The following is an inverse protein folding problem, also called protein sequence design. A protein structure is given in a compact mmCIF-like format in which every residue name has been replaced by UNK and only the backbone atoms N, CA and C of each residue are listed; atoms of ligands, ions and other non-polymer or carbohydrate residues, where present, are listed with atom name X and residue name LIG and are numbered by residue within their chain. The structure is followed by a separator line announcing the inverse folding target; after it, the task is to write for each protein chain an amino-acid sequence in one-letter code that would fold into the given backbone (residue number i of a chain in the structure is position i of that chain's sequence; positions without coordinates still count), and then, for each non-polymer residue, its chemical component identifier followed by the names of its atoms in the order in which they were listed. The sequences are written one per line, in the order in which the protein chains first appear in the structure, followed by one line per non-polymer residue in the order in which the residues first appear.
data_IF_436653570900
#
_entry.id   IF_436653570900
#
_cell.length_a   1.000
_cell.length_b   1.000
_cell.length_c   1.000
_cell.angle_alpha   90.00
_cell.angle_beta   90.00
_cell.angle_gamma   90.00
#
_symmetry.space_group_name_H-M   'P 1'
#
loop_
_entity.id
_entity.type
_entity.pdbx_description
1 polymer ?
#
# COMPACT_ATOMS: atom_id res chain seq x y z
N UNK A 1 -16.69 7.65 -9.38
CA UNK A 1 -15.39 7.40 -9.77
C UNK A 1 -14.81 7.64 -11.20
N UNK A 2 -13.55 7.52 -11.86
CA UNK A 2 -13.37 7.80 -13.19
C UNK A 2 -12.50 6.44 -13.52
N UNK A 3 -13.10 5.95 -14.87
CA UNK A 3 -12.46 4.87 -15.52
C UNK A 3 -11.03 5.45 -16.89
N UNK A 4 -10.24 5.07 -16.60
CA UNK A 4 -9.05 5.59 -17.35
C UNK A 4 -8.42 3.93 -18.52
N UNK A 5 -8.44 4.11 -19.53
CA UNK A 5 -8.42 3.85 -20.42
C UNK A 5 -8.75 3.46 -21.68
N UNK A 6 -8.84 2.34 -22.57
CA UNK A 6 -9.26 2.84 -24.46
C UNK A 6 -11.00 2.54 -23.93
N UNK A 7 -11.04 3.56 -24.73
CA UNK A 7 -12.93 3.90 -24.61
C UNK A 7 -13.95 2.86 -24.74
N UNK A 8 -13.34 2.16 -26.30
CA UNK A 8 -13.79 1.14 -26.72
C UNK A 8 -13.83 -0.01 -26.00
N UNK A 9 -12.80 -0.53 -25.44
CA UNK A 9 -12.63 -1.71 -24.97
C UNK A 9 -13.01 -1.79 -23.03
N UNK A 10 -13.48 -0.20 -22.60
CA UNK A 10 -14.21 -0.28 -21.66
C UNK A 10 -15.72 -0.04 -21.77
N UNK A 11 -16.17 -0.31 -22.72
CA UNK A 11 -17.52 -0.22 -23.22
C UNK A 11 -17.58 -1.55 -23.44
N UNK A 12 -17.29 -2.43 -23.89
CA UNK A 12 -16.84 -3.63 -24.58
C UNK A 12 -16.82 -4.61 -23.27
N UNK A 13 -16.19 -4.24 -22.63
CA UNK A 13 -15.83 -4.89 -21.63
C UNK A 13 -17.06 -5.01 -20.50
N UNK A 14 -17.85 -3.66 -20.28
CA UNK A 14 -18.86 -3.53 -19.74
C UNK A 14 -20.01 -4.13 -20.08
N UNK A 15 -20.37 -4.21 -21.35
CA UNK A 15 -21.59 -4.46 -22.17
C UNK A 15 -21.39 -6.25 -21.84
N UNK A 16 -19.92 -6.75 -21.60
CA UNK A 16 -20.14 -8.44 -21.90
C UNK A 16 -20.08 -8.21 -20.33
N UNK A 17 -19.50 -7.97 -19.39
CA UNK A 17 -20.33 -7.56 -17.81
C UNK A 17 -21.57 -7.12 -17.23
N UNK A 18 -22.53 -6.86 -17.96
CA UNK A 18 -23.36 -6.42 -18.02
C UNK A 18 -24.12 -5.43 -17.50
N UNK A 19 -22.62 -4.61 -17.26
CA UNK A 19 -22.43 -3.51 -16.23
C UNK A 19 -22.33 -1.92 -16.73
N UNK A 20 -23.37 -1.64 -15.68
CA UNK A 20 -23.76 0.22 -15.87
C UNK A 20 -22.76 1.16 -15.73
N UNK A 21 -22.03 1.75 -16.43
CA UNK A 21 -21.09 2.89 -16.57
C UNK A 21 -21.34 4.00 -17.16
N UNK A 22 -22.73 4.13 -17.15
CA UNK A 22 -22.99 5.44 -17.86
C UNK A 22 -22.61 6.71 -16.79
N UNK A 23 -22.84 6.31 -15.43
CA UNK A 23 -22.59 7.43 -13.99
C UNK A 23 -20.83 7.62 -14.30
N UNK A 24 -20.04 7.07 -14.54
CA UNK A 24 -18.67 7.05 -14.72
C UNK A 24 -18.54 8.07 -15.53
N UNK A 25 -17.25 8.99 -14.85
CA UNK A 25 -16.66 9.57 -15.95
C UNK A 25 -15.13 8.77 -16.73
N UNK A 26 -14.96 8.88 -18.08
CA UNK A 26 -14.28 7.69 -18.90
C UNK A 26 -12.83 8.82 -19.39
N UNK A 27 -11.78 8.81 -18.92
CA UNK A 27 -10.77 9.21 -19.62
C UNK A 27 -10.17 8.52 -20.83
N UNK A 28 -9.57 8.98 -22.11
CA UNK A 28 -9.16 8.22 -22.64
C UNK A 28 -7.64 7.93 -22.72
N UNK A 29 -6.60 6.57 -22.67
CA UNK A 29 -5.30 6.71 -23.05
C UNK A 29 -5.20 5.48 -23.89
N UNK A 30 -4.41 5.67 -24.57
CA UNK A 30 -3.90 4.79 -25.59
C UNK A 30 -3.03 3.62 -25.23
N UNK A 31 -2.27 3.32 -24.20
CA UNK A 31 -1.72 2.16 -23.85
C UNK A 31 -2.15 2.21 -21.76
N UNK A 32 -0.93 1.00 -21.21
CA UNK A 32 -0.90 1.23 -19.75
C UNK A 32 0.12 1.99 -19.33
N UNK A 33 1.01 2.73 -20.09
CA UNK A 33 2.13 3.92 -19.42
C UNK A 33 0.88 5.33 -19.48
N UNK A 34 0.48 5.22 -20.36
CA UNK A 34 0.00 6.47 -20.76
C UNK A 34 -1.75 6.98 -19.63
N UNK A 35 -2.37 5.19 -19.25
CA UNK A 35 -3.23 4.73 -18.35
C UNK A 35 -2.67 5.38 -16.96
N UNK A 36 -1.62 5.11 -16.63
CA UNK A 36 -1.01 5.04 -15.40
C UNK A 36 -0.47 6.88 -15.32
N UNK A 37 0.35 7.28 -16.37
CA UNK A 37 0.50 8.47 -16.01
C UNK A 37 -0.40 9.73 -15.97
N UNK A 38 -1.45 9.56 -16.64
CA UNK A 38 -3.17 9.99 -16.34
C UNK A 38 -3.73 10.13 -15.02
N UNK A 39 -3.62 8.71 -14.51
CA UNK A 39 -4.20 8.67 -12.91
C UNK A 39 -3.51 9.49 -12.08
N UNK A 40 -1.61 8.68 -12.19
CA UNK A 40 -0.84 9.86 -11.27
C UNK A 40 -1.01 11.27 -11.14
N UNK A 41 -1.35 11.94 -12.74
CA UNK A 41 -1.51 13.48 -12.58
C UNK A 41 -2.76 13.82 -12.33
N UNK A 42 -3.89 13.28 -12.53
CA UNK A 42 -5.40 13.43 -11.73
C UNK A 42 -4.97 13.19 -10.26
N UNK A 43 -4.02 12.57 -9.23
CA UNK A 43 -3.62 12.61 -8.03
C UNK A 43 -2.85 13.63 -8.14
N UNK A 44 -1.81 13.97 -8.68
CA UNK A 44 -1.17 15.26 -8.33
C UNK A 44 -2.07 16.52 -8.31
N UNK A 45 -2.88 16.77 -9.46
CA UNK A 45 -4.06 17.63 -9.33
C UNK A 45 -5.13 17.78 -8.40
N UNK A 46 -5.60 16.87 -7.61
CA UNK A 46 -5.79 16.14 -6.82
C UNK A 46 -7.49 16.32 -6.67
N UNK A 47 -7.50 15.53 -8.21
CA UNK A 47 -8.66 15.47 -8.61
C UNK A 47 -8.87 14.28 -8.46
N UNK A 48 -8.06 13.03 -7.91
CA UNK A 48 -8.42 11.84 -6.64
C UNK A 48 -7.62 11.54 -6.33
N UNK A 49 -7.97 10.83 -4.95
CA UNK A 49 -7.19 10.71 -3.94
C UNK A 49 -7.08 9.26 -3.39
N UNK A 50 -7.00 8.16 -4.25
CA UNK A 50 -7.31 6.82 -4.59
C UNK A 50 -7.23 6.23 -6.12
N UNK A 51 -5.94 5.86 -6.38
CA UNK A 51 -5.72 4.96 -7.60
C UNK A 51 -6.10 3.54 -7.70
N UNK A 52 -6.96 2.91 -8.19
CA UNK A 52 -7.65 1.92 -8.00
C UNK A 52 -6.81 0.83 -9.66
N UNK A 53 -5.89 -0.19 -9.52
CA UNK A 53 -5.33 -0.57 -10.44
C UNK A 53 -6.12 -1.54 -11.16
N UNK A 54 -6.92 -1.73 -12.26
CA UNK A 54 -7.89 -2.63 -12.85
C UNK A 54 -6.48 -3.43 -14.11
N UNK A 55 -6.56 -4.07 -15.27
CA UNK A 55 -5.64 -4.98 -16.08
C UNK A 55 -4.58 -4.08 -16.48
N UNK A 56 -3.69 -3.91 -15.69
CA UNK A 56 -2.46 -3.04 -15.74
C UNK A 56 -1.40 -3.48 -15.29
N UNK A 57 -0.19 -3.84 -15.73
CA UNK A 57 1.34 -4.16 -15.26
C UNK A 57 1.46 -3.10 -13.69
N UNK A 58 1.70 -3.98 -12.30
CA UNK A 58 2.09 -3.34 -11.53
C UNK A 58 3.53 -2.54 -11.60
N UNK A 59 4.40 -2.98 -11.92
CA UNK A 59 5.79 -2.48 -12.51
C UNK A 59 5.28 -0.75 -13.08
N UNK A 60 4.57 -0.95 -14.19
CA UNK A 60 4.42 0.65 -15.00
C UNK A 60 3.67 1.27 -14.26
N UNK A 61 2.32 0.89 -13.24
CA UNK A 61 1.55 2.05 -12.54
C UNK A 61 3.02 2.30 -11.51
N UNK A 62 3.58 1.64 -11.02
CA UNK A 62 4.89 1.75 -9.86
C UNK A 62 5.76 2.66 -9.84
N UNK A 63 6.35 2.59 -11.69
CA UNK A 63 7.29 3.62 -12.40
C UNK A 63 6.68 5.01 -12.79
N UNK A 64 5.57 4.33 -12.75
CA UNK A 64 4.23 6.21 -13.34
C UNK A 64 4.48 7.14 -12.06
N UNK A 65 4.37 6.21 -10.74
CA UNK A 65 3.39 6.89 -9.17
C UNK A 65 5.35 7.68 -8.55
N UNK A 66 6.19 6.84 -9.10
CA UNK A 66 7.34 7.57 -8.52
C UNK A 66 8.19 8.52 -9.15
N UNK A 67 7.41 9.02 -10.69
CA UNK A 67 7.93 10.28 -11.14
C UNK A 67 7.95 11.14 -10.58
N UNK A 68 9.06 12.17 -10.52
CA UNK A 68 8.92 13.47 -9.59
C UNK A 68 8.45 14.41 -9.98
N UNK A 69 8.05 14.48 -11.17
CA UNK A 69 6.98 15.24 -11.95
C UNK A 69 5.17 15.39 -11.37
N UNK A 70 4.84 14.15 -10.82
CA UNK A 70 3.71 13.91 -10.39
C UNK A 70 3.38 14.55 -8.68
N UNK A 71 5.03 14.61 -7.92
CA UNK A 71 4.87 14.90 -6.89
C UNK A 71 3.92 14.20 -5.80
N UNK A 72 4.10 13.17 -6.07
CA UNK A 72 3.13 11.64 -5.21
C UNK A 72 4.10 11.53 -4.09
N UNK A 73 5.08 11.43 -3.43
CA UNK A 73 6.13 11.13 -2.51
C UNK A 73 6.15 12.27 -1.74
N UNK A 74 6.05 11.87 -0.46
CA UNK A 74 6.11 12.70 1.16
C UNK A 74 7.03 12.70 1.34
N UNK A 75 8.46 12.26 0.99
CA UNK A 75 9.17 11.99 1.62
C UNK A 75 9.34 10.77 2.58
N UNK A 76 8.62 10.59 2.38
CA UNK A 76 8.53 8.25 3.15
C UNK A 76 8.57 7.40 2.33
N UNK A 77 8.55 6.21 2.65
CA UNK A 77 9.50 5.03 2.04
C UNK A 77 8.17 4.37 2.01
N UNK A 78 8.01 3.78 0.79
CA UNK A 78 6.59 3.40 -0.10
C UNK A 78 6.84 1.85 1.00
N UNK A 79 5.50 1.38 1.06
CA UNK A 79 5.29 -0.01 1.64
C UNK A 79 4.11 -0.74 0.97
N UNK A 80 4.08 -1.92 1.15
CA UNK A 80 2.86 -2.95 0.66
C UNK A 80 1.76 -3.18 1.83
N UNK A 81 0.84 -3.23 1.71
CA UNK A 81 -0.27 -3.63 2.50
C UNK A 81 -1.17 -4.53 1.98
N UNK A 82 -1.40 -5.95 2.69
CA UNK A 82 -2.27 -7.08 2.43
C UNK A 82 -3.14 -6.50 3.12
N UNK A 83 -4.63 -6.56 3.05
CA UNK A 83 -5.81 -6.46 4.06
C UNK A 83 -6.40 -7.50 3.68
N UNK A 84 -6.29 -8.72 4.49
CA UNK A 84 -7.02 -10.06 4.39
C UNK A 84 -8.28 -10.04 5.28
N UNK A 85 -9.34 -11.13 4.88
CA UNK A 85 -10.35 -11.08 5.52
C UNK A 85 -10.53 -12.77 5.14
N UNK A 86 -10.75 -13.39 6.60
CA UNK A 86 -11.06 -14.59 6.36
C UNK A 86 -12.45 -14.84 7.35
N UNK A 87 -13.54 -15.98 7.35
CA UNK A 87 -14.53 -16.26 7.93
C UNK A 87 -14.36 -16.90 9.28
N UNK A 88 -12.68 -17.20 9.69
CA UNK A 88 -12.27 -17.29 10.64
C UNK A 88 -11.81 -15.90 11.86
N UNK A 89 -11.57 -15.29 10.86
CA UNK A 89 -10.97 -13.90 11.81
C UNK A 89 -12.11 -12.49 11.64
N UNK A 90 -12.60 -12.38 13.21
CA UNK A 90 -13.73 -11.38 13.50
C UNK A 90 -12.63 -10.18 12.82
N UNK A 91 -11.71 -10.00 12.45
CA UNK A 91 -11.44 -8.35 12.38
C UNK A 91 -10.40 -8.74 10.98
N UNK A 92 -10.21 -7.66 10.28
CA UNK A 92 -8.85 -7.93 9.18
C UNK A 92 -7.42 -8.12 9.85
N UNK A 93 -7.08 -8.79 9.19
CA UNK A 93 -5.27 -9.20 9.09
C UNK A 93 -4.91 -7.99 8.60
N UNK A 94 -3.93 -7.29 8.77
CA UNK A 94 -3.16 -6.39 8.09
C UNK A 94 -1.43 -7.39 8.03
N UNK A 95 -1.10 -7.54 6.82
CA UNK A 95 -0.07 -7.72 6.13
C UNK A 95 0.90 -6.94 5.78
N UNK A 96 2.57 -6.73 6.45
CA UNK A 96 3.30 -6.12 5.74
C UNK A 96 4.50 -6.04 6.35
N UNK A 97 5.82 -5.88 5.54
CA UNK A 97 5.91 -5.52 3.97
C UNK A 97 6.25 -6.84 2.75
N UNK A 98 5.03 -7.22 1.80
CA UNK A 98 4.86 -8.39 1.32
C UNK A 98 5.73 -8.21 0.08
N UNK A 99 6.45 -6.86 -0.52
CA UNK A 99 6.80 -7.26 -1.92
C UNK A 99 7.06 -5.76 -1.92
N UNK A 100 7.69 -4.71 -1.66
CA UNK A 100 8.19 -3.49 -1.75
C UNK A 100 9.64 -3.39 -1.47
N UNK A 101 9.84 -3.76 -0.36
CA UNK A 101 11.02 -3.58 0.47
C UNK A 101 12.06 -5.16 0.60
N UNK A 102 12.97 -5.16 -0.51
CA UNK A 102 14.01 -6.29 -0.17
C UNK A 102 14.73 -5.96 0.77
N UNK A 103 14.89 -7.04 1.68
CA UNK A 103 16.13 -6.27 2.85
C UNK A 103 16.41 -5.25 3.39
N UNK A 104 15.13 -4.85 4.07
CA UNK A 104 14.58 -3.56 4.77
C UNK A 104 15.86 -3.35 5.76
N UNK A 105 16.53 -2.45 5.76
CA UNK A 105 17.23 -2.01 7.08
C UNK A 105 15.97 -1.04 8.26
N UNK A 106 16.63 -2.04 9.46
CA UNK A 106 15.98 -1.10 10.57
C UNK A 106 15.32 0.20 10.51
N UNK A 107 15.94 1.32 9.72
CA UNK A 107 15.14 2.46 9.51
C UNK A 107 14.05 2.61 8.53
N UNK A 108 14.19 1.49 7.36
CA UNK A 108 13.57 1.42 6.62
C UNK A 108 12.00 0.18 7.12
N UNK A 109 12.39 -0.41 7.93
CA UNK A 109 11.31 -1.14 8.53
C UNK A 109 10.76 -0.71 9.88
N UNK A 110 11.28 0.53 10.53
CA UNK A 110 10.77 1.53 11.25
C UNK A 110 9.48 2.25 10.32
N UNK A 111 10.03 3.03 9.06
CA UNK A 111 8.92 3.31 8.58
C UNK A 111 7.64 2.71 7.94
N UNK A 112 8.26 1.29 7.40
CA UNK A 112 7.02 0.33 7.17
C UNK A 112 6.26 0.29 8.23
N UNK A 113 6.36 -0.38 9.82
CA UNK A 113 5.21 -0.17 10.77
C UNK A 113 4.84 1.40 10.85
N UNK A 114 5.04 2.63 11.00
CA UNK A 114 4.32 3.92 10.43
C UNK A 114 3.44 3.80 9.53
N UNK A 115 3.77 3.12 8.50
CA UNK A 115 2.89 3.44 7.19
C UNK A 115 1.56 2.85 7.51
N UNK A 116 1.74 1.38 8.31
CA UNK A 116 1.15 -0.07 8.50
C UNK A 116 -0.26 0.83 9.52
N UNK A 117 0.57 1.08 10.77
CA UNK A 117 0.10 1.78 11.55
C UNK A 117 -0.95 3.22 11.30
N UNK A 118 -0.42 4.16 10.77
CA UNK A 118 -1.21 5.36 10.29
C UNK A 118 -2.27 4.67 9.44
N UNK A 119 -2.13 3.63 8.56
CA UNK A 119 -3.27 3.43 8.18
C UNK A 119 -4.21 2.68 8.50
N UNK A 120 -3.79 1.87 9.26
CA UNK A 120 -4.74 1.37 9.98
C UNK A 120 -5.69 1.88 10.89
N UNK A 121 -5.04 3.37 11.48
CA UNK A 121 -5.79 4.28 12.58
C UNK A 121 -6.36 5.26 11.24
N UNK A 122 -6.20 5.34 10.68
CA UNK A 122 -7.64 5.99 9.29
C UNK A 122 -8.62 5.32 9.48
N UNK A 123 -8.69 4.19 8.93
CA UNK A 123 -9.81 3.33 8.93
C UNK A 123 -10.37 2.31 10.40
N UNK A 124 -10.39 2.59 11.38
CA UNK A 124 -9.85 2.00 12.79
C UNK A 124 -9.97 2.94 14.23
N UNK A 125 -11.07 3.47 14.87
CA UNK A 125 -10.81 4.20 16.25
C UNK A 125 -10.26 3.42 17.20
N UNK A 126 -9.48 1.98 17.47
CA UNK A 126 -8.93 1.61 18.40
C UNK A 126 -7.46 1.67 17.90
N UNK A 127 -6.60 1.66 18.65
CA UNK A 127 -4.89 1.04 18.59
C UNK A 127 -4.79 -0.19 17.65
N UNK A 128 -4.24 -0.19 16.47
CA UNK A 128 -3.74 -1.52 16.19
C UNK A 128 -2.75 -2.90 17.32
N UNK A 129 -3.00 -3.74 17.37
CA UNK A 129 -2.09 -5.19 17.54
C UNK A 129 -0.38 -5.21 16.48
N UNK A 130 0.29 -4.52 17.03
CA UNK A 130 1.50 -4.95 15.87
C UNK A 130 2.30 -6.16 16.18
N UNK A 131 2.47 -7.51 15.51
CA UNK A 131 3.33 -8.44 16.06
C UNK A 131 4.64 -8.11 14.99
N UNK A 132 5.87 -7.98 15.26
CA UNK A 132 6.89 -7.29 14.00
C UNK A 132 7.72 -9.11 14.17
N UNK A 133 7.57 -9.80 13.27
CA UNK A 133 7.87 -11.17 13.29
C UNK A 133 9.23 -11.59 12.84
N UNK A 134 9.55 -12.76 13.47
CA UNK A 134 10.34 -13.35 13.01
C UNK A 134 10.49 -14.70 13.18
N UNK A 135 11.52 -15.55 13.05
CA UNK A 135 11.94 -17.41 13.22
C UNK A 135 11.92 -17.58 14.57
N UNK A 136 12.05 -16.47 15.49
CA UNK A 136 11.80 -17.03 17.17
C UNK A 136 11.56 -16.20 17.94
N UNK A 137 10.81 -15.95 18.91
CA UNK A 137 10.77 -15.17 19.79
C UNK A 137 11.45 -14.40 20.70
N UNK A 138 13.15 -15.19 20.45
CA UNK A 138 14.20 -14.08 21.31
C UNK A 138 14.99 -13.70 20.16
N UNK A 139 15.61 -12.39 20.39
CA UNK A 139 16.22 -11.72 19.92
C UNK A 139 17.78 -12.88 19.80
N UNK A 140 18.44 -13.45 18.34
CA UNK A 140 19.56 -14.07 18.60
C UNK A 140 20.27 -13.32 17.65
N UNK A 141 21.80 -13.55 17.77
CA UNK A 141 22.67 -12.96 17.04
C UNK A 141 22.60 -13.76 15.32
N UNK A 142 22.44 -14.90 15.77
CA UNK A 142 22.14 -15.84 13.78
C UNK A 142 21.12 -15.46 13.50
N UNK A 143 20.39 -14.97 13.62
CA UNK A 143 18.91 -14.33 13.25
C UNK A 143 18.89 -13.21 13.42
N UNK A 144 19.33 -12.01 12.43
CA UNK A 144 18.82 -10.75 11.90
C UNK A 144 17.95 -10.04 12.06
N UNK A 145 16.87 -11.04 11.82
CA UNK A 145 15.44 -10.67 11.84
C UNK A 145 14.62 -10.60 13.00
N UNK A 146 15.53 -11.15 13.91
CA UNK A 146 14.94 -11.05 15.64
C UNK A 146 15.78 -9.89 16.12
N UNK A 147 16.90 -9.67 16.00
CA UNK A 147 17.37 -8.57 16.34
C UNK A 147 16.99 -6.96 16.28
N UNK A 148 16.71 -6.91 14.43
CA UNK A 148 16.09 -6.27 13.87
C UNK A 148 14.66 -6.03 14.25
N UNK A 149 13.70 -6.70 14.65
CA UNK A 149 12.56 -7.07 15.45
C UNK A 149 12.36 -6.20 16.67
N UNK A 150 13.31 -6.70 17.62
CA UNK A 150 13.81 -6.15 19.50
C UNK A 150 13.98 -4.68 18.69
N UNK A 151 14.90 -3.87 17.99
CA UNK A 151 15.47 -3.03 17.70
C UNK A 151 14.43 -1.78 17.30
N UNK A 152 13.43 -2.42 15.86
CA UNK A 152 12.49 -1.87 15.44
C UNK A 152 11.12 -1.54 16.77
N UNK A 153 10.51 -2.29 17.57
CA UNK A 153 9.98 -2.13 18.65
C UNK A 153 10.30 -1.45 19.92
N UNK A 154 11.84 -1.37 20.06
CA UNK A 154 12.29 -0.23 20.85
C UNK A 154 12.40 1.21 20.01
N UNK A 155 12.66 1.67 19.03
CA UNK A 155 12.09 2.81 18.35
C UNK A 155 11.20 2.98 17.80
N UNK A 156 10.03 2.28 18.19
CA UNK A 156 8.41 2.48 17.99
C UNK A 156 8.28 3.18 19.49
N UNK A 157 8.81 2.60 20.04
CA UNK A 157 8.41 2.82 21.72
C UNK A 157 8.93 4.40 21.86
N UNK A 158 10.42 4.74 21.69
CA UNK A 158 11.01 6.17 21.74
C UNK A 158 10.18 7.31 21.26
N UNK A 159 9.85 6.87 19.81
CA UNK A 159 8.77 7.38 18.88
C UNK A 159 7.22 7.76 19.17
N UNK A 160 7.06 6.83 20.37
CA UNK A 160 5.32 6.61 21.19
C UNK A 160 4.43 6.81 19.96
N UNK A 161 4.79 5.72 18.95
CA UNK A 161 4.01 5.48 18.17
C UNK A 161 2.57 4.50 18.10
N UNK A 162 1.39 5.02 17.36
CA UNK A 162 -0.04 5.40 18.93
C UNK A 162 -0.63 3.52 17.95
N UNK A 163 0.16 2.20 18.37
CA UNK A 163 0.22 1.03 18.84
C UNK A 163 0.59 0.39 19.67
N UNK A 164 -0.11 -1.04 19.62
CA UNK A 164 0.43 -1.87 20.75
C UNK A 164 1.50 -2.86 20.10
N UNK A 165 2.46 -2.31 20.19
CA UNK A 165 3.44 -3.27 19.17
C UNK A 165 4.63 -4.18 20.16
N UNK A 166 4.81 -5.78 19.95
CA UNK A 166 5.06 -6.58 20.48
C UNK A 166 6.31 -7.38 19.18
N UNK A 167 7.98 -7.81 19.56
CA UNK A 167 8.45 -8.47 18.85
C UNK A 167 9.76 -8.47 19.10
N UNK A 168 10.62 -9.61 18.85
CA UNK A 168 9.95 -10.98 17.65
C UNK A 168 8.98 -12.05 18.31
#
# INVERSE_FOLDING_TARGET
PTLIGNKNSIAETAKNLSLDISNFKIVEAKDEEDSASVACQMSNENRSKIIIKGNLHTDILMRSYLRKEFNLLDGRRLSHIWHMTTPQLKKPLFITDGALNVLPRIDIKLQILKNAVQFYNKLNSHKPKVAILSGTEDPIESMPSSADAKKVMELASEEKINAFIHGP
#
